data_IF_289276505093
#
_entry.id   IF_289276505093
#
_cell.length_a   1.000
_cell.length_b   1.000
_cell.length_c   1.000
_cell.angle_alpha   90.00
_cell.angle_beta   90.00
_cell.angle_gamma   90.00
#
_symmetry.space_group_name_H-M   'P 1'
#
loop_
_entity.id
_entity.type
_entity.pdbx_description
1 polymer ?
#
# COMPACT_ATOMS: atom_id res chain seq x y z
N UNK A 1 7.59 -3.46 18.81
CA UNK A 1 7.74 -4.42 17.78
C UNK A 1 7.20 -5.15 17.71
N UNK A 2 6.32 -5.56 16.14
CA UNK A 2 5.32 -6.40 16.31
C UNK A 2 5.68 -8.14 15.21
N UNK A 3 5.20 -8.65 15.29
CA UNK A 3 5.30 -9.86 14.78
C UNK A 3 4.82 -9.81 13.27
N UNK A 4 5.18 -9.98 11.97
CA UNK A 4 4.93 -10.05 10.45
C UNK A 4 4.81 -8.73 10.20
N UNK A 5 5.32 -7.43 10.58
CA UNK A 5 5.13 -5.96 10.44
C UNK A 5 6.85 -5.90 9.39
N UNK A 6 6.57 -5.22 8.19
CA UNK A 6 7.57 -5.06 7.36
C UNK A 6 7.40 -3.11 7.34
N UNK A 7 7.84 -2.54 8.16
CA UNK A 7 7.77 -0.74 7.87
C UNK A 7 8.53 -0.67 6.38
N UNK A 8 7.45 0.08 5.91
CA UNK A 8 7.81 0.98 4.60
C UNK A 8 7.61 2.59 4.52
N UNK A 9 8.50 3.03 5.30
CA UNK A 9 8.76 4.96 4.50
C UNK A 9 8.55 5.30 2.86
N UNK A 10 7.49 5.57 2.45
CA UNK A 10 7.16 6.13 0.98
C UNK A 10 7.19 7.40 1.51
N UNK A 11 8.09 8.77 0.18
CA UNK A 11 8.45 9.76 0.08
C UNK A 11 7.29 10.24 -0.66
N UNK A 12 6.36 10.86 0.50
CA UNK A 12 4.93 11.37 0.06
C UNK A 12 5.03 12.57 -0.41
N UNK A 13 4.23 13.15 -1.53
CA UNK A 13 4.06 14.20 -2.18
C UNK A 13 3.16 15.52 -1.15
N UNK A 14 3.89 16.56 -0.15
CA UNK A 14 2.78 17.33 -0.04
C UNK A 14 1.88 18.21 -0.84
N UNK A 15 2.07 18.49 -1.93
CA UNK A 15 0.56 19.07 -3.21
C UNK A 15 -0.09 17.94 -3.89
N UNK A 16 -0.03 16.34 -2.94
CA UNK A 16 -1.14 15.93 -3.81
C UNK A 16 -2.63 15.58 -2.55
N UNK A 17 -3.55 15.36 -2.80
CA UNK A 17 -4.58 15.41 -2.57
C UNK A 17 -4.32 14.49 -1.49
N UNK A 18 -4.96 14.26 -0.30
CA UNK A 18 -5.00 12.66 0.84
C UNK A 18 -5.37 11.64 -0.14
N UNK A 19 -6.50 11.41 -1.07
CA UNK A 19 -6.78 10.39 -2.04
C UNK A 19 -5.10 9.70 -3.09
N UNK A 20 -5.18 10.85 -3.74
CA UNK A 20 -3.90 10.98 -4.49
C UNK A 20 -2.43 9.97 -3.87
N UNK A 21 -2.45 10.87 -2.77
CA UNK A 21 -0.90 10.35 -1.61
C UNK A 21 -1.34 9.00 -1.02
N UNK A 22 -2.73 8.45 -0.86
CA UNK A 22 -2.81 7.11 -0.52
C UNK A 22 -2.46 6.09 -1.67
N UNK A 23 -2.97 6.48 -3.17
CA UNK A 23 -2.97 5.67 -4.18
C UNK A 23 -1.22 5.18 -4.02
N UNK A 24 -0.86 6.43 -4.15
CA UNK A 24 1.13 6.48 -4.32
C UNK A 24 1.79 5.18 -3.44
N UNK A 25 1.14 5.49 -2.11
CA UNK A 25 1.57 5.40 -0.88
C UNK A 25 1.37 3.68 -0.94
N UNK A 26 -0.02 3.23 -1.54
CA UNK A 26 -0.22 1.77 -2.12
C UNK A 26 0.53 1.28 -2.87
N UNK A 27 0.82 1.93 -4.34
CA UNK A 27 1.73 1.25 -5.32
C UNK A 27 3.19 1.06 -4.84
N UNK A 28 3.62 1.96 -4.26
CA UNK A 28 4.89 2.31 -3.11
C UNK A 28 4.92 0.99 -2.37
N UNK A 29 4.19 0.51 -2.08
CA UNK A 29 4.40 -0.68 -0.93
C UNK A 29 4.29 -2.00 -1.41
N UNK A 30 3.59 -2.05 -2.82
CA UNK A 30 3.29 -3.10 -3.67
C UNK A 30 4.46 -3.31 -4.36
N UNK A 31 4.87 -2.32 -5.03
CA UNK A 31 6.39 -2.34 -5.88
C UNK A 31 7.35 -2.58 -4.79
N UNK A 32 7.85 -2.60 -3.37
CA UNK A 32 7.92 -2.92 -2.01
C UNK A 32 7.94 -4.38 -2.00
N UNK A 33 6.63 -5.05 -1.83
CA UNK A 33 6.64 -6.42 -1.90
C UNK A 33 7.28 -6.97 -2.55
N UNK A 34 6.91 -6.69 -4.13
CA UNK A 34 7.38 -7.59 -5.14
C UNK A 34 8.71 -7.38 -5.37
N UNK A 35 9.62 -6.46 -5.08
CA UNK A 35 10.89 -6.42 -4.84
C UNK A 35 11.97 -7.24 -3.96
N UNK A 36 11.07 -7.89 -2.76
CA UNK A 36 11.53 -8.30 -1.64
C UNK A 36 10.45 -9.64 -1.53
N UNK A 37 10.44 -10.34 -3.09
CA UNK A 37 9.75 -11.66 -3.10
C UNK A 37 8.00 -11.56 -2.68
N UNK A 38 7.63 -11.26 -1.87
CA UNK A 38 6.55 -11.07 -0.96
C UNK A 38 5.21 -11.74 -1.57
N UNK A 39 4.96 -10.93 -2.94
CA UNK A 39 3.76 -11.20 -3.88
C UNK A 39 4.79 -10.91 -5.26
N UNK A 40 3.95 -11.36 -6.28
CA UNK A 40 4.07 -11.63 -7.89
C UNK A 40 2.73 -10.64 -8.52
N UNK A 41 3.19 -10.74 -9.74
CA UNK A 41 1.58 -10.59 -10.75
C UNK A 41 0.69 -11.59 -10.64
N UNK A 42 -0.20 -11.15 -10.49
CA UNK A 42 -1.67 -11.86 -10.30
C UNK A 42 -2.39 -12.28 -9.19
N UNK A 43 -1.25 -12.24 -7.72
CA UNK A 43 -1.91 -12.55 -6.89
C UNK A 43 -2.80 -11.36 -6.17
N UNK A 44 -3.53 -12.25 -4.89
CA UNK A 44 -4.40 -11.48 -4.36
C UNK A 44 -3.93 -10.75 -2.99
N UNK A 45 -3.79 -9.41 -2.78
CA UNK A 45 -3.16 -8.87 -1.51
C UNK A 45 -4.66 -7.98 -0.88
N UNK A 46 -4.59 -7.61 0.54
CA UNK A 46 -5.71 -7.03 1.26
C UNK A 46 -5.06 -5.62 1.38
N UNK A 47 -5.69 -4.80 0.99
CA UNK A 47 -5.43 -3.20 1.07
C UNK A 47 -5.97 -2.60 2.31
N UNK A 48 -5.81 -2.28 3.82
CA UNK A 48 -6.46 -1.09 4.41
C UNK A 48 -5.76 0.22 4.93
N UNK A 49 -6.57 1.04 4.16
CA UNK A 49 -6.57 2.46 3.93
C UNK A 49 -7.70 3.00 4.52
N UNK A 50 -7.31 4.55 5.30
CA UNK A 50 -8.43 5.59 4.90
C UNK A 50 -8.50 5.86 3.95
N UNK A 51 -10.07 6.38 3.44
CA UNK A 51 -10.20 7.88 3.09
C UNK A 51 -10.97 9.03 3.27
N UNK A 52 -10.88 9.97 4.16
CA UNK A 52 -11.44 10.97 4.99
C UNK A 52 -11.34 10.14 6.17
N UNK A 53 -11.78 10.34 7.32
CA UNK A 53 -12.52 9.14 7.90
C UNK A 53 -13.04 8.17 8.21
N UNK A 54 -13.39 7.49 7.19
CA UNK A 54 -13.62 6.34 6.68
C UNK A 54 -12.68 4.99 6.64
N UNK A 55 -12.67 3.81 7.36
CA UNK A 55 -11.62 2.94 7.13
C UNK A 55 -12.11 2.07 5.66
N UNK A 56 -11.17 1.68 4.89
CA UNK A 56 -11.53 0.79 3.80
C UNK A 56 -10.78 -0.56 3.37
N UNK A 57 -10.68 -1.45 3.44
CA UNK A 57 -10.50 -3.02 3.11
C UNK A 57 -11.19 -3.26 1.68
N UNK A 58 -10.28 -4.02 0.82
CA UNK A 58 -10.29 -4.14 -0.32
C UNK A 58 -9.16 -5.28 -0.66
N UNK A 59 -9.66 -5.98 -1.57
CA UNK A 59 -8.84 -7.17 -2.37
C UNK A 59 -8.21 -6.56 -3.52
N UNK A 60 -6.77 -6.69 -3.80
CA UNK A 60 -6.23 -5.93 -4.84
C UNK A 60 -5.68 -7.17 -5.65
N UNK A 61 -5.97 -6.69 -6.76
CA UNK A 61 -4.89 -7.72 -7.88
C UNK A 61 -3.44 -7.27 -8.18
N UNK A 62 -2.37 -8.22 -7.49
CA UNK A 62 -1.01 -7.12 -7.91
C UNK A 62 -1.01 -7.15 -9.60
N UNK A 63 -0.68 -6.05 -9.99
CA UNK A 63 -0.49 -5.69 -11.29
C UNK A 63 1.69 -5.59 -11.46
#
# INVERSE_FOLDING_TARGET
>A
IFRGLVPVLCAGSTKGSSTESTEEALDFGLQHAKSKGLCKEGDAVVALHRIGTSSVIKIVTVK
#
